data_IF_989231853550
#
_entry.id   IF_989231853550
#
_cell.length_a   1.000
_cell.length_b   1.000
_cell.length_c   1.000
_cell.angle_alpha   90.00
_cell.angle_beta   90.00
_cell.angle_gamma   90.00
#
_symmetry.space_group_name_H-M   'P 1'
#
loop_
_entity.id
_entity.type
_entity.pdbx_description
1 polymer ?
#
# COMPACT_ATOMS: atom_id res chain seq x y z
N UNK A 1 16.41 45.95 -5.87
CA UNK A 1 15.79 45.08 -6.94
C UNK A 1 15.18 44.13 -6.28
N UNK A 2 13.50 43.72 -6.19
CA UNK A 2 12.72 42.60 -6.24
C UNK A 2 12.56 42.07 -4.55
N UNK A 3 12.18 42.54 -3.28
CA UNK A 3 10.90 42.01 -2.54
C UNK A 3 10.78 40.45 -3.04
N UNK A 4 11.57 39.45 -2.95
CA UNK A 4 10.92 38.25 -3.10
C UNK A 4 9.72 38.00 -1.76
N UNK A 5 8.68 38.39 -2.39
CA UNK A 5 7.26 38.26 -1.81
C UNK A 5 7.10 36.33 -0.98
N UNK A 6 7.93 36.58 0.27
CA UNK A 6 6.89 35.19 0.89
C UNK A 6 5.77 35.72 1.46
N UNK A 7 5.11 34.57 0.56
CA UNK A 7 4.22 34.35 0.79
C UNK A 7 3.77 33.91 1.58
N UNK A 8 3.57 34.45 3.39
CA UNK A 8 3.31 33.73 4.46
C UNK A 8 2.00 33.48 4.34
N UNK A 9 1.54 32.42 3.67
CA UNK A 9 0.30 31.31 3.07
C UNK A 9 0.53 30.17 4.50
N UNK A 10 0.02 30.52 5.35
CA UNK A 10 -0.78 29.35 6.64
C UNK A 10 -0.89 27.91 5.85
N UNK A 11 -0.20 26.90 6.20
CA UNK A 11 -0.54 26.13 5.61
C UNK A 11 -2.17 25.53 5.72
N UNK A 12 -2.76 24.55 5.02
CA UNK A 12 -4.18 24.22 4.89
C UNK A 12 -4.07 22.89 5.79
N UNK A 13 -5.29 23.35 6.99
CA UNK A 13 -5.33 22.38 7.72
C UNK A 13 -5.65 20.82 6.50
N UNK A 14 -5.74 19.24 7.32
CA UNK A 14 -5.36 18.49 6.59
C UNK A 14 -6.32 18.01 6.03
N UNK A 15 -6.60 17.80 4.62
CA UNK A 15 -7.76 17.44 3.91
C UNK A 15 -8.50 18.48 3.35
N UNK A 16 -7.88 20.23 3.50
CA UNK A 16 -7.91 21.11 2.38
C UNK A 16 -7.34 21.35 1.61
N UNK A 17 -7.18 22.18 0.73
CA UNK A 17 -6.02 22.86 -0.28
C UNK A 17 -6.80 23.81 -1.15
N UNK A 18 -5.99 24.97 -1.89
CA UNK A 18 -5.96 26.26 -2.78
C UNK A 18 -5.98 27.28 -1.60
N UNK A 19 -5.85 28.14 -2.44
CA UNK A 19 -5.28 29.58 -1.83
C UNK A 19 -5.86 30.23 -0.75
N UNK A 20 -7.32 29.54 -0.35
CA UNK A 20 -7.62 30.11 0.88
C UNK A 20 -8.40 28.90 1.45
N UNK A 21 -7.46 27.80 1.37
CA UNK A 21 -7.79 26.13 2.02
C UNK A 21 -9.41 26.05 2.26
N UNK A 22 -10.42 26.46 1.28
CA UNK A 22 -11.72 25.97 1.28
C UNK A 22 -12.12 24.95 0.30
N UNK A 23 -11.11 24.24 -0.74
CA UNK A 23 -11.43 22.94 -1.38
C UNK A 23 -11.13 21.99 -0.57
N UNK A 24 -11.92 21.01 -0.69
CA UNK A 24 -11.81 19.50 0.19
C UNK A 24 -11.19 18.63 -1.15
N UNK A 25 -9.87 17.64 -0.27
CA UNK A 25 -9.50 16.51 -0.87
C UNK A 25 -10.12 15.95 -1.48
N UNK A 26 -10.25 14.98 -3.26
CA UNK A 26 -10.72 13.89 -3.24
C UNK A 26 -10.82 12.92 -2.19
N UNK A 27 -11.68 11.98 -2.16
CA UNK A 27 -12.53 11.20 -1.22
C UNK A 27 -11.48 9.68 -2.03
N UNK A 28 -11.34 9.69 -2.89
CA UNK A 28 -10.47 8.75 -3.09
C UNK A 28 -9.09 8.75 -2.96
N UNK A 29 -8.39 10.21 -2.25
CA UNK A 29 -7.24 10.02 -1.69
C UNK A 29 -6.93 9.01 -0.49
N UNK A 30 -5.73 8.48 -0.10
CA UNK A 30 -5.72 7.72 0.88
C UNK A 30 -5.67 8.75 2.13
N UNK A 31 -6.43 8.05 3.38
CA UNK A 31 -6.43 9.23 4.19
C UNK A 31 -7.14 10.54 4.29
N UNK A 32 -7.62 10.96 2.82
CA UNK A 32 -8.28 12.12 2.46
C UNK A 32 -7.54 13.29 2.16
N UNK A 33 -5.93 13.10 2.18
CA UNK A 33 -4.83 13.69 2.51
C UNK A 33 -4.62 13.83 0.76
N UNK A 34 -4.88 15.53 0.44
CA UNK A 34 -4.18 15.72 -1.26
C UNK A 34 -2.37 16.96 -0.65
N UNK A 35 -2.18 17.21 -1.74
CA UNK A 35 -1.78 18.64 -1.45
C UNK A 35 -2.29 19.62 -1.67
N UNK A 36 -1.64 20.32 -0.51
CA UNK A 36 -2.75 22.18 -0.35
C UNK A 36 -2.56 22.97 -1.42
N UNK A 37 -1.25 22.71 -2.78
CA UNK A 37 -1.44 23.97 -3.42
C UNK A 37 -2.47 23.07 -4.42
N UNK A 38 -2.15 21.85 -4.92
CA UNK A 38 -2.80 21.83 -6.23
C UNK A 38 -3.94 20.44 -6.31
N UNK A 39 -4.42 20.20 -4.95
CA UNK A 39 -5.22 19.11 -4.83
C UNK A 39 -5.38 17.91 -4.60
N UNK A 40 -4.03 17.58 -5.19
CA UNK A 40 -3.44 15.99 -5.86
C UNK A 40 -3.41 15.45 -4.74
N UNK A 41 -3.92 13.61 -4.78
CA UNK A 41 -3.85 13.32 -3.63
C UNK A 41 -1.96 13.16 -3.23
N UNK A 42 -2.09 12.91 -2.05
CA UNK A 42 -0.51 12.32 -1.91
C UNK A 42 -0.22 10.92 -1.90
N UNK A 43 -1.05 9.99 -1.49
CA UNK A 43 -1.21 8.46 -1.66
C UNK A 43 -1.96 8.40 -2.53
N UNK A 44 -2.20 7.17 -2.56
CA UNK A 44 -3.80 6.46 -3.29
C UNK A 44 -3.31 5.21 -2.71
N UNK A 45 -5.13 4.62 -2.17
CA UNK A 45 -5.25 3.59 -1.24
C UNK A 45 -4.71 2.31 -2.57
N UNK A 46 -4.38 1.07 -2.17
CA UNK A 46 -4.57 0.11 -3.09
C UNK A 46 -5.16 -0.29 -4.14
N UNK A 47 -5.25 -0.36 -5.49
CA UNK A 47 -5.72 -0.61 -6.43
C UNK A 47 -6.22 0.61 -7.21
N UNK A 48 -5.65 1.58 -6.73
CA UNK A 48 -6.20 3.25 -7.34
C UNK A 48 -4.29 3.65 -7.48
N UNK A 49 -4.62 4.78 -9.28
CA UNK A 49 -3.74 5.30 -9.18
C UNK A 49 -4.30 6.88 -9.76
N UNK A 50 -3.55 7.21 -10.52
CA UNK A 50 -3.83 9.00 -10.79
C UNK A 50 -3.73 10.31 -9.78
N UNK A 51 -3.59 11.10 -9.95
CA UNK A 51 -3.40 12.37 -9.03
C UNK A 51 -4.28 12.50 -8.65
N UNK A 52 -5.73 12.40 -8.33
CA UNK A 52 -6.54 12.07 -7.67
C UNK A 52 -7.37 10.51 -7.17
N UNK A 53 -6.52 9.72 -7.70
CA UNK A 53 -6.80 8.33 -7.19
C UNK A 53 -8.20 7.91 -8.09
N UNK A 54 -8.36 8.68 -9.01
CA UNK A 54 -9.41 8.29 -9.48
C UNK A 54 -9.67 7.17 -10.82
N UNK A 55 -8.56 6.32 -11.06
CA UNK A 55 -8.61 5.29 -11.96
C UNK A 55 -8.18 3.59 -11.24
N UNK A 56 -8.17 2.71 -11.44
CA UNK A 56 -7.81 1.50 -10.99
C UNK A 56 -6.97 1.39 -11.62
N UNK A 57 -6.03 0.33 -10.61
CA UNK A 57 -5.15 0.07 -11.58
C UNK A 57 -5.43 -0.35 -12.69
N UNK A 58 -4.02 -0.44 -14.16
CA UNK A 58 -4.50 -0.96 -14.95
C UNK A 58 -3.95 -2.13 -14.91
N UNK A 59 -4.22 -3.18 -15.66
CA UNK A 59 -3.93 -4.48 -15.42
C UNK A 59 -2.58 -5.13 -15.18
N UNK A 60 -2.08 -6.00 -14.37
CA UNK A 60 -0.88 -6.64 -14.42
C UNK A 60 0.01 -5.68 -13.60
N UNK A 61 -0.41 -4.84 -12.72
CA UNK A 61 -0.17 -3.51 -12.08
C UNK A 61 -1.13 -3.72 -10.59
N UNK A 62 -0.80 -3.32 -9.30
CA UNK A 62 -1.08 -3.71 -7.99
C UNK A 62 -0.56 -2.84 -7.33
N UNK A 63 -1.03 -2.68 -5.74
CA UNK A 63 -0.64 -1.93 -4.29
C UNK A 63 -0.86 -0.63 -4.35
N UNK A 64 -0.24 0.44 -3.95
CA UNK A 64 -0.62 1.94 -3.21
C UNK A 64 0.01 2.51 -4.66
N UNK A 65 -0.52 3.07 -5.28
CA UNK A 65 -0.07 4.10 -6.53
C UNK A 65 -0.34 2.94 -8.09
N UNK A 66 -0.21 1.49 -7.52
CA UNK A 66 -0.13 0.78 -8.95
C UNK A 66 1.02 0.45 -8.95
N UNK A 67 2.50 1.14 -7.85
CA UNK A 67 3.99 0.59 -8.35
C UNK A 67 4.35 -0.62 -8.54
N UNK A 68 3.59 -1.90 -7.92
CA UNK A 68 4.08 -3.27 -8.41
C UNK A 68 3.44 -3.43 -9.19
N UNK A 69 4.21 -4.94 -9.75
CA UNK A 69 4.09 -5.65 -11.21
C UNK A 69 3.34 -7.10 -11.08
N UNK A 70 2.10 -7.40 -10.97
CA UNK A 70 1.76 -8.75 -11.54
C UNK A 70 3.04 -9.61 -11.57
N UNK A 71 2.96 -10.93 -11.05
CA UNK A 71 4.01 -11.87 -11.44
C UNK A 71 3.75 -13.00 -12.86
N UNK A 72 4.16 -12.88 -13.34
CA UNK A 72 4.15 -13.49 -14.67
C UNK A 72 3.75 -15.23 -14.69
N UNK A 73 3.97 -15.46 -13.52
CA UNK A 73 3.82 -16.93 -12.94
C UNK A 73 2.72 -17.34 -12.38
N UNK A 74 1.08 -16.35 -12.51
CA UNK A 74 0.16 -16.21 -12.63
C UNK A 74 -0.67 -17.23 -13.26
N UNK A 75 -1.90 -18.41 -12.87
CA UNK A 75 -1.94 -18.39 -13.97
C UNK A 75 -2.77 -17.53 -14.77
N UNK A 76 -2.85 -17.61 -16.04
CA UNK A 76 -3.24 -16.15 -16.84
C UNK A 76 -2.17 -15.09 -17.15
N UNK A 77 -1.11 -15.21 -16.51
CA UNK A 77 0.19 -14.44 -16.60
C UNK A 77 0.08 -12.78 -15.76
N UNK A 78 1.08 -12.40 -16.43
CA UNK A 78 1.16 -11.07 -15.79
C UNK A 78 -0.05 -9.90 -15.71
N UNK A 79 -1.08 -10.41 -16.19
CA UNK A 79 -2.75 -9.36 -16.25
C UNK A 79 -3.36 -9.97 -15.05
N UNK A 80 -3.12 -11.42 -14.84
CA UNK A 80 -4.01 -12.08 -13.99
C UNK A 80 -3.72 -12.30 -12.48
N UNK A 81 -3.67 -11.05 -11.46
CA UNK A 81 -3.77 -10.72 -10.09
C UNK A 81 -4.75 -9.74 -10.05
N UNK A 82 -4.65 -9.80 -8.59
CA UNK A 82 -5.71 -8.53 -7.81
C UNK A 82 -4.48 -7.56 -7.85
N UNK A 83 -5.54 -6.47 -8.18
CA UNK A 83 -4.98 -4.71 -8.02
C UNK A 83 -5.04 -4.21 -7.07
N UNK A 84 -5.33 -5.33 -5.69
CA UNK A 84 -5.34 -4.57 -4.25
C UNK A 84 -3.97 -5.11 -3.84
N UNK A 85 -3.65 -6.48 -4.04
CA UNK A 85 -2.37 -7.17 -2.84
C UNK A 85 -1.46 -7.61 -3.49
N UNK A 86 -1.62 -8.24 -5.13
CA UNK A 86 -1.05 -8.83 -6.33
C UNK A 86 -1.36 -10.36 -6.38
N UNK A 87 -2.61 -10.90 -5.47
CA UNK A 87 -2.84 -12.01 -5.19
C UNK A 87 -3.24 -12.27 -6.79
N UNK A 88 -2.71 -13.60 -7.05
CA UNK A 88 -3.06 -14.37 -8.10
C UNK A 88 -4.08 -15.68 -8.16
N UNK A 89 -5.75 -14.89 -8.24
CA UNK A 89 -6.82 -15.65 -8.26
C UNK A 89 -6.89 -17.15 -8.87
N UNK A 90 -6.29 -17.43 -10.20
CA UNK A 90 -5.79 -18.31 -10.98
C UNK A 90 -4.73 -19.53 -10.32
N UNK A 91 -3.89 -19.03 -9.22
CA UNK A 91 -3.07 -20.09 -8.46
C UNK A 91 -2.32 -19.90 -9.21
N UNK A 92 -0.78 -20.28 -9.26
CA UNK A 92 0.65 -20.44 -9.64
C UNK A 92 1.37 -21.32 -10.30
N UNK A 93 1.41 -21.14 -11.56
CA UNK A 93 2.29 -22.19 -12.24
C UNK A 93 3.08 -22.94 -11.56
N UNK A 94 3.27 -24.08 -11.79
CA UNK A 94 4.28 -25.44 -10.89
C UNK A 94 5.36 -24.89 -10.96
N UNK A 95 6.04 -25.02 -9.30
CA UNK A 95 7.58 -24.68 -8.74
C UNK A 95 6.99 -22.59 -7.72
N UNK A 96 6.17 -22.55 -7.99
CA UNK A 96 5.78 -21.10 -7.88
C UNK A 96 4.95 -21.19 -6.17
N UNK A 97 5.17 -19.97 -5.14
CA UNK A 97 4.75 -19.80 -4.26
C UNK A 97 3.38 -19.18 -3.86
N UNK A 98 2.43 -19.71 -3.73
CA UNK A 98 0.97 -18.65 -3.44
C UNK A 98 1.04 -17.34 -2.51
N UNK A 99 0.32 -16.33 -2.52
CA UNK A 99 -0.30 -15.87 -3.54
C UNK A 99 0.13 -15.15 -4.29
N UNK A 100 1.42 -14.82 -4.15
CA UNK A 100 2.23 -13.47 -5.50
C UNK A 100 3.09 -14.69 -6.41
N UNK A 101 2.72 -15.83 -6.51
CA UNK A 101 3.83 -16.92 -7.55
C UNK A 101 4.88 -16.47 -7.53
N UNK A 102 5.96 -16.06 -6.29
CA UNK A 102 7.09 -16.09 -6.13
C UNK A 102 7.73 -17.29 -6.21
N UNK A 103 9.49 -17.44 -7.03
CA UNK A 103 10.05 -18.53 -6.67
C UNK A 103 10.30 -19.06 -5.70
N UNK A 104 9.69 -20.37 -4.91
CA UNK A 104 10.22 -21.02 -3.86
C UNK A 104 11.87 -20.99 -3.92
N UNK A 105 12.57 -19.73 -3.30
CA UNK A 105 13.73 -20.23 -2.47
C UNK A 105 13.78 -21.15 -1.97
N UNK A 106 14.44 -22.31 -2.57
CA UNK A 106 14.91 -24.04 -1.68
C UNK A 106 16.21 -23.44 -1.89
N UNK A 107 16.38 -21.98 -1.05
CA UNK A 107 17.40 -21.89 -0.49
C UNK A 107 17.70 -23.28 0.45
N UNK A 108 18.63 -24.09 0.12
CA UNK A 108 19.52 -25.39 0.86
C UNK A 108 20.30 -25.08 1.75
N UNK A 109 19.17 -24.19 2.93
CA UNK A 109 19.74 -23.86 4.50
C UNK A 109 18.97 -23.88 5.40
N UNK A 110 18.40 -24.86 6.40
CA UNK A 110 17.69 -24.90 7.61
C UNK A 110 17.57 -23.93 7.83
N UNK A 111 16.06 -24.19 8.09
CA UNK A 111 15.34 -23.85 9.08
C UNK A 111 13.85 -24.49 9.17
N UNK A 112 13.68 -25.30 9.90
CA UNK A 112 12.66 -25.84 10.58
C UNK A 112 11.78 -25.17 11.64
N UNK A 113 11.31 -23.98 11.07
CA UNK A 113 10.12 -23.07 11.89
C UNK A 113 8.61 -24.38 12.40
N UNK A 114 9.24 -25.07 12.45
CA UNK A 114 7.66 -25.43 13.06
C UNK A 114 6.26 -24.33 13.13
N UNK A 115 5.01 -25.36 12.52
CA UNK A 115 3.81 -24.39 12.63
C UNK A 115 3.59 -24.78 14.31
N UNK A 116 3.89 -23.49 15.15
CA UNK A 116 3.92 -23.50 16.74
C UNK A 116 2.35 -22.88 16.75
N UNK A 117 1.33 -23.22 16.51
CA UNK A 117 0.08 -23.16 17.24
C UNK A 117 -0.18 -22.03 18.20
N UNK A 118 -0.42 -21.01 17.96
CA UNK A 118 -0.99 -19.84 18.72
C UNK A 118 -1.75 -20.28 20.32
N UNK A 119 -0.83 -20.37 20.90
CA UNK A 119 -1.62 -20.25 22.83
C UNK A 119 -1.40 -18.90 23.57
N UNK A 120 -2.21 -18.45 23.45
CA UNK A 120 -2.05 -16.79 24.13
C UNK A 120 -1.34 -17.27 25.69
N UNK A 121 -0.11 -16.23 26.31
CA UNK A 121 0.54 -17.01 27.81
C UNK A 121 0.49 -15.62 28.05
N UNK A 122 -0.69 -14.73 28.89
CA UNK A 122 0.32 -13.24 29.48
C UNK A 122 1.25 -13.67 30.13
N UNK A 123 2.17 -12.44 30.64
CA UNK A 123 3.19 -12.32 31.29
C UNK A 123 2.44 -12.29 32.68
N UNK A 124 2.77 -13.71 33.45
CA UNK A 124 2.86 -14.00 35.16
C UNK A 124 3.61 -12.29 35.78
N UNK A 125 2.39 -11.80 36.05
CA UNK A 125 3.03 -11.12 37.46
C UNK A 125 2.50 -11.90 38.48
N UNK A 126 3.64 -12.33 39.37
CA UNK A 126 3.79 -12.91 40.38
C UNK A 126 4.78 -12.92 41.57
N UNK A 127 4.82 -11.66 42.30
CA UNK A 127 5.40 -11.75 43.59
C UNK A 127 5.97 -13.00 43.80
N UNK A 128 7.14 -13.35 44.28
CA UNK A 128 7.50 -13.99 46.05
C UNK A 128 8.21 -13.11 47.04
N UNK A 129 7.44 -13.17 48.12
CA UNK A 129 7.74 -12.56 49.34
C UNK A 129 8.36 -14.12 50.04
N UNK A 130 9.56 -14.23 50.39
CA UNK A 130 10.31 -15.13 51.14
C UNK A 130 11.59 -14.74 52.02
#
# INVERSE_FOLDING_TARGET
>A
MNEHSVSTQRPCDPGLYGNKCDKVCSTNCEFGLCDENNGKCLSCPHGKDGSFCNRDCKSGRYGHGCEKYCSSRCFGGSRACAPVDGTCSGGCKTGYQPPLCVDSKVDGSDNCFSHETQTISHPSMTKRLS
#
